data_IF_984965691267
#
_entry.id   IF_984965691267
#
_cell.length_a   1.000
_cell.length_b   1.000
_cell.length_c   1.000
_cell.angle_alpha   90.00
_cell.angle_beta   90.00
_cell.angle_gamma   90.00
#
_symmetry.space_group_name_H-M   'P 1'
#
loop_
_entity.id
_entity.type
_entity.pdbx_description
1 polymer ?
#
# COMPACT_ATOMS: atom_id res chain seq x y z
N UNK A 1 -25.43 -0.31 -7.01
CA UNK A 1 -24.63 0.52 -6.56
C UNK A 1 -23.23 0.37 -6.08
N UNK A 2 -22.47 0.22 -6.93
CA UNK A 2 -21.21 -0.93 -6.54
C UNK A 2 -20.18 0.19 -5.50
N UNK A 3 -19.38 0.25 -4.56
CA UNK A 3 -18.41 0.51 -3.87
C UNK A 3 -17.64 -0.42 -2.79
N UNK A 4 -16.95 0.07 -2.25
CA UNK A 4 -16.01 -0.51 -1.52
C UNK A 4 -16.73 -0.57 0.05
N UNK A 5 -16.68 -2.42 0.17
CA UNK A 5 -16.88 -3.02 1.71
C UNK A 5 -15.94 -2.83 2.56
N UNK A 6 -16.44 -2.01 3.85
CA UNK A 6 -15.31 -1.71 4.70
C UNK A 6 -15.47 -2.46 5.62
N UNK A 7 -14.30 -2.72 6.47
CA UNK A 7 -14.53 -3.43 8.01
C UNK A 7 -13.05 -3.16 8.96
N UNK A 8 -13.39 -3.00 10.09
CA UNK A 8 -12.22 -2.82 11.14
C UNK A 8 -12.09 -3.82 12.23
N UNK A 9 -11.44 -4.88 11.76
CA UNK A 9 -10.76 -5.90 12.72
C UNK A 9 -10.40 -5.06 14.23
N UNK A 10 -9.35 -4.96 14.37
CA UNK A 10 -8.45 -4.64 16.03
C UNK A 10 -7.28 -4.14 15.42
N UNK A 11 -6.43 -2.90 16.40
CA UNK A 11 -5.72 -2.12 16.29
C UNK A 11 -4.00 -2.98 15.85
N UNK A 12 -4.56 -4.20 16.43
CA UNK A 12 -2.51 -4.85 16.15
C UNK A 12 -2.83 -5.67 15.05
N UNK A 13 -4.41 -6.69 14.88
CA UNK A 13 -4.43 -7.46 13.45
C UNK A 13 -4.47 -7.50 12.42
N UNK A 14 -4.88 -5.62 11.86
CA UNK A 14 -5.47 -5.40 10.71
C UNK A 14 -4.50 -5.79 9.12
N UNK A 15 -3.59 -6.46 9.63
CA UNK A 15 -2.14 -6.94 8.20
C UNK A 15 -3.44 -8.76 7.94
N UNK A 16 -3.20 -9.31 9.22
CA UNK A 16 -4.36 -10.79 9.26
C UNK A 16 -5.58 -10.94 8.94
N UNK A 17 -6.54 -9.71 9.09
CA UNK A 17 -7.61 -9.38 9.09
C UNK A 17 -7.61 -9.08 7.80
N UNK A 18 -7.28 -8.78 6.56
CA UNK A 18 -7.01 -8.35 5.40
C UNK A 18 -6.62 -9.47 4.47
N UNK A 19 -5.04 -10.11 4.99
CA UNK A 19 -5.25 -11.42 4.49
C UNK A 19 -5.97 -12.36 4.71
N UNK A 20 -6.94 -12.68 5.76
CA UNK A 20 -7.80 -13.88 5.51
C UNK A 20 -8.58 -13.38 4.85
N UNK A 21 -9.04 -12.03 4.44
CA UNK A 21 -10.16 -11.64 3.46
C UNK A 21 -9.97 -12.46 2.21
N UNK A 22 -8.35 -11.97 1.47
CA UNK A 22 -7.70 -12.08 0.25
C UNK A 22 -8.01 -13.55 -0.15
N UNK A 23 -7.61 -14.41 1.39
CA UNK A 23 -7.67 -16.02 0.96
C UNK A 23 -9.37 -16.78 1.13
N UNK A 24 -9.97 -15.99 1.51
CA UNK A 24 -11.40 -16.29 1.94
C UNK A 24 -12.02 -16.45 0.17
N UNK A 25 -11.49 -14.96 -0.56
CA UNK A 25 -11.94 -14.87 -1.61
C UNK A 25 -11.49 -15.19 -2.63
N UNK A 26 -10.16 -15.85 -2.44
CA UNK A 26 -9.08 -16.52 -3.24
C UNK A 26 -9.70 -18.46 -3.34
N UNK A 27 -10.01 -18.44 -1.98
CA UNK A 27 -10.99 -19.48 -1.90
C UNK A 27 -12.43 -19.52 -2.56
N UNK A 28 -13.36 -18.97 -2.78
CA UNK A 28 -14.28 -18.67 -3.50
C UNK A 28 -14.55 -18.28 -4.77
N UNK A 29 -13.14 -17.62 -5.23
CA UNK A 29 -12.39 -17.62 -6.86
C UNK A 29 -12.78 -19.16 -7.53
N UNK A 30 -11.98 -19.77 -6.97
CA UNK A 30 -11.92 -21.42 -6.97
C UNK A 30 -12.66 -22.10 -7.26
N UNK A 31 -13.65 -22.23 -6.32
CA UNK A 31 -14.68 -22.76 -6.36
C UNK A 31 -15.24 -22.15 -7.89
N UNK A 32 -15.46 -21.01 -8.06
CA UNK A 32 -16.07 -20.44 -8.90
C UNK A 32 -15.53 -21.20 -10.64
N UNK A 33 -14.38 -21.58 -10.30
CA UNK A 33 -13.43 -22.14 -11.71
C UNK A 33 -13.94 -23.41 -11.49
N UNK A 34 -13.95 -24.36 -10.37
CA UNK A 34 -14.40 -25.58 -10.41
C UNK A 34 -15.86 -26.25 -10.46
N UNK A 35 -16.90 -24.91 -10.29
CA UNK A 35 -18.39 -25.37 -10.91
C UNK A 35 -18.02 -24.64 -12.51
N UNK A 36 -17.28 -24.08 -12.64
CA UNK A 36 -17.36 -23.80 -14.09
C UNK A 36 -16.79 -25.10 -14.98
N UNK A 37 -15.63 -25.86 -14.81
CA UNK A 37 -15.18 -26.85 -15.15
C UNK A 37 -16.33 -28.02 -15.31
N UNK A 38 -16.99 -28.47 -14.33
CA UNK A 38 -18.07 -29.10 -13.66
C UNK A 38 -19.00 -29.04 -14.29
N UNK A 39 -19.61 -27.66 -15.41
CA UNK A 39 -20.19 -27.33 -16.04
C UNK A 39 -19.94 -27.44 -17.71
N UNK A 40 -18.95 -27.31 -18.01
CA UNK A 40 -18.09 -27.98 -19.17
C UNK A 40 -17.84 -29.05 -19.17
N UNK A 41 -17.86 -29.85 -18.09
CA UNK A 41 -18.10 -31.50 -18.08
C UNK A 41 -18.68 -32.13 -18.52
N UNK A 42 -20.24 -31.41 -17.80
CA UNK A 42 -21.39 -32.11 -17.74
C UNK A 42 -22.19 -31.26 -19.08
N UNK A 43 -22.04 -30.47 -19.78
CA UNK A 43 -22.73 -29.95 -20.74
C UNK A 43 -21.67 -29.75 -22.17
N UNK A 44 -21.27 -30.73 -22.59
CA UNK A 44 -20.05 -30.74 -23.59
C UNK A 44 -20.38 -30.10 -24.98
N UNK A 45 -21.81 -30.73 -25.40
CA UNK A 45 -22.13 -29.83 -26.14
C UNK A 45 -22.40 -28.33 -26.76
N UNK A 46 -22.31 -27.70 -25.59
CA UNK A 46 -22.67 -25.87 -25.20
C UNK A 46 -21.00 -25.71 -25.55
N UNK A 47 -20.57 -25.08 -26.70
CA UNK A 47 -19.69 -24.62 -27.14
C UNK A 47 -19.27 -23.10 -26.68
N UNK A 48 -20.44 -22.38 -26.36
CA UNK A 48 -20.41 -20.80 -25.56
C UNK A 48 -19.82 -20.70 -24.47
N UNK A 49 -20.53 -21.78 -23.80
CA UNK A 49 -20.30 -22.20 -22.13
C UNK A 49 -18.55 -22.18 -22.00
N UNK A 50 -18.37 -23.39 -22.67
CA UNK A 50 -16.79 -23.52 -23.06
C UNK A 50 -15.61 -22.23 -23.39
N UNK A 51 -16.47 -21.83 -24.32
CA UNK A 51 -15.44 -20.22 -24.56
C UNK A 51 -15.28 -19.29 -23.71
N UNK A 52 -16.41 -19.36 -23.15
CA UNK A 52 -16.78 -18.62 -22.14
C UNK A 52 -15.97 -18.46 -21.04
N UNK A 53 -16.18 -19.88 -20.36
CA UNK A 53 -15.26 -20.57 -19.32
C UNK A 53 -14.59 -20.51 -18.85
N UNK A 54 -13.73 -21.03 -20.35
CA UNK A 54 -12.05 -21.11 -20.02
C UNK A 54 -11.31 -19.31 -20.94
N UNK A 55 -12.43 -18.75 -21.33
CA UNK A 55 -11.94 -17.11 -21.42
C UNK A 55 -11.68 -16.33 -19.80
N UNK A 56 -12.76 -16.94 -19.03
CA UNK A 56 -12.32 -16.12 -17.51
C UNK A 56 -11.79 -16.75 -16.95
N UNK A 57 -11.44 -18.29 -17.08
CA UNK A 57 -10.45 -18.95 -16.15
C UNK A 57 -8.84 -18.44 -16.40
N UNK A 58 -9.04 -18.00 -17.81
CA UNK A 58 -7.24 -17.69 -18.22
C UNK A 58 -6.84 -16.01 -17.91
N UNK A 59 -8.36 -15.27 -17.21
CA UNK A 59 -8.23 -13.78 -17.40
C UNK A 59 -8.71 -13.60 -16.22
N UNK A 60 -8.94 -14.25 -14.80
CA UNK A 60 -9.55 -14.12 -13.40
C UNK A 60 -8.61 -13.31 -13.08
N UNK A 61 -7.19 -13.63 -12.69
CA UNK A 61 -6.16 -12.57 -11.93
C UNK A 61 -6.61 -11.55 -12.52
N UNK A 62 -6.41 -11.09 -13.90
CA UNK A 62 -6.69 -9.20 -14.12
C UNK A 62 -7.99 -8.59 -13.91
N UNK A 63 -7.60 -7.65 -13.62
CA UNK A 63 -9.36 -6.67 -12.97
C UNK A 63 -10.01 -6.10 -14.03
N UNK A 64 -9.53 -6.04 -15.55
CA UNK A 64 -9.91 -5.35 -16.94
C UNK A 64 -10.53 -6.71 -17.37
N UNK A 65 -9.41 -7.36 -17.48
CA UNK A 65 -9.79 -8.73 -18.55
C UNK A 65 -10.82 -9.73 -17.50
N UNK A 66 -10.79 -9.99 -16.45
CA UNK A 66 -12.05 -10.43 -15.94
C UNK A 66 -13.41 -9.69 -15.77
N UNK A 67 -13.50 -8.41 -16.11
CA UNK A 67 -14.57 -7.66 -16.09
C UNK A 67 -15.34 -8.37 -17.61
N UNK A 68 -14.57 -7.93 -18.66
CA UNK A 68 -14.82 -8.43 -20.13
C UNK A 68 -15.16 -9.89 -20.02
N UNK A 69 -14.45 -10.55 -19.75
CA UNK A 69 -14.91 -12.25 -19.19
C UNK A 69 -15.95 -12.61 -18.96
N UNK A 70 -16.22 -11.99 -17.11
CA UNK A 70 -17.13 -11.87 -16.51
C UNK A 70 -18.46 -11.40 -16.95
N UNK A 71 -18.87 -10.85 -18.27
CA UNK A 71 -19.94 -10.15 -18.37
C UNK A 71 -20.22 -11.24 -20.13
N UNK A 72 -19.14 -11.81 -20.71
CA UNK A 72 -19.26 -12.65 -21.57
C UNK A 72 -20.05 -13.94 -20.57
N UNK A 73 -19.49 -14.02 -19.75
CA UNK A 73 -19.99 -15.43 -18.87
C UNK A 73 -21.27 -15.62 -18.45
N UNK A 74 -21.51 -14.50 -17.82
CA UNK A 74 -22.99 -14.08 -17.71
C UNK A 74 -23.82 -14.02 -18.92
N UNK A 75 -23.90 -13.03 -19.86
CA UNK A 75 -24.51 -13.60 -21.18
C UNK A 75 -24.90 -14.80 -21.08
N UNK A 76 -23.81 -15.61 -21.45
CA UNK A 76 -23.92 -17.14 -21.86
C UNK A 76 -24.78 -18.10 -20.98
N UNK A 77 -24.14 -17.73 -19.34
CA UNK A 77 -25.07 -18.64 -18.00
C UNK A 77 -26.61 -17.86 -18.47
N UNK A 78 -27.39 -16.77 -18.33
CA UNK A 78 -28.36 -16.40 -17.91
C UNK A 78 -29.33 -16.48 -19.57
N UNK A 79 -28.73 -16.99 -20.74
CA UNK A 79 -29.22 -17.73 -21.67
C UNK A 79 -30.05 -18.99 -21.33
N UNK A 80 -29.52 -20.13 -20.88
CA UNK A 80 -29.73 -21.29 -20.15
C UNK A 80 -30.53 -21.30 -18.53
N UNK A 81 -30.40 -20.24 -17.69
CA UNK A 81 -31.00 -19.92 -16.51
C UNK A 81 -32.50 -20.21 -17.15
N UNK A 82 -32.97 -21.42 -16.06
CA UNK A 82 -34.36 -21.77 -16.33
C UNK A 82 -35.17 -22.40 -17.37
N UNK A 83 -34.20 -22.74 -18.47
CA UNK A 83 -34.68 -23.89 -19.22
C UNK A 83 -34.68 -25.08 -19.15
N UNK A 84 -34.83 -25.39 -18.14
CA UNK A 84 -35.16 -27.12 -17.21
C UNK A 84 -34.34 -28.19 -18.16
N UNK A 85 -33.00 -27.84 -18.63
CA UNK A 85 -32.44 -28.83 -18.63
C UNK A 85 -31.05 -29.43 -17.86
N UNK A 86 -30.11 -30.30 -18.04
CA UNK A 86 -29.84 -30.67 -16.81
C UNK A 86 -28.73 -30.58 -16.37
N UNK A 87 -28.56 -29.08 -16.74
CA UNK A 87 -27.24 -28.06 -16.89
C UNK A 87 -28.07 -27.39 -15.76
N UNK A 88 -29.36 -26.76 -16.19
CA UNK A 88 -30.08 -26.00 -15.41
C UNK A 88 -29.57 -25.50 -13.60
N UNK A 89 -29.97 -26.31 -13.18
CA UNK A 89 -29.26 -26.17 -11.56
C UNK A 89 -28.05 -25.90 -11.32
N UNK A 90 -26.88 -26.09 -12.04
CA UNK A 90 -25.56 -25.87 -12.31
C UNK A 90 -25.67 -24.38 -12.40
N UNK A 91 -26.15 -23.78 -13.65
CA UNK A 91 -26.35 -22.47 -14.28
C UNK A 91 -26.78 -21.56 -12.72
N UNK A 92 -27.95 -22.27 -12.69
CA UNK A 92 -28.35 -21.38 -11.33
C UNK A 92 -27.59 -21.05 -9.77
N UNK A 93 -26.86 -22.27 -9.76
CA UNK A 93 -25.97 -22.17 -8.15
C UNK A 93 -24.18 -21.32 -9.05
N UNK A 94 -23.97 -21.69 -9.83
CA UNK A 94 -22.69 -20.80 -10.66
C UNK A 94 -23.25 -19.26 -10.58
N UNK A 95 -24.83 -18.73 -10.86
CA UNK A 95 -25.18 -17.48 -11.35
C UNK A 95 -24.92 -16.81 -9.53
N UNK A 96 -25.35 -17.69 -8.92
CA UNK A 96 -24.91 -16.93 -7.13
C UNK A 96 -23.47 -16.09 -6.80
N UNK A 97 -22.87 -16.82 -7.56
CA UNK A 97 -21.82 -16.25 -7.09
C UNK A 97 -20.96 -15.45 -8.19
N UNK A 98 -22.03 -14.73 -8.65
CA UNK A 98 -21.33 -13.82 -9.83
C UNK A 98 -20.87 -12.35 -9.17
N UNK A 99 -20.56 -12.28 -7.92
CA UNK A 99 -19.70 -11.18 -7.01
C UNK A 99 -18.72 -11.18 -7.05
N UNK A 100 -17.94 -13.01 -7.53
CA UNK A 100 -16.98 -13.09 -8.06
C UNK A 100 -16.44 -13.32 -9.17
N UNK A 101 -17.21 -12.97 -9.45
CA UNK A 101 -16.78 -13.20 -11.42
C UNK A 101 -15.51 -12.10 -11.65
N UNK A 102 -15.63 -10.71 -11.28
CA UNK A 102 -14.51 -10.00 -11.57
C UNK A 102 -13.87 -9.99 -10.50
N UNK A 103 -12.70 -9.44 -10.54
CA UNK A 103 -11.15 -9.25 -9.80
C UNK A 103 -12.06 -8.69 -8.61
N UNK A 104 -11.56 -8.68 -6.95
CA UNK A 104 -11.65 -7.70 -6.40
C UNK A 104 -10.14 -7.51 -5.88
N UNK A 105 -10.01 -5.84 -5.49
CA UNK A 105 -8.86 -5.38 -4.90
C UNK A 105 -8.97 -5.26 -3.25
N UNK A 106 -8.37 -5.82 -2.84
CA UNK A 106 -8.31 -5.77 -1.05
C UNK A 106 -6.75 -5.34 -0.80
N UNK A 107 -7.65 -4.06 -0.07
CA UNK A 107 -6.83 -2.85 0.69
C UNK A 107 -6.91 -3.40 2.14
N UNK A 108 -5.11 -3.19 2.41
CA UNK A 108 -5.49 -2.62 4.05
C UNK A 108 -4.91 -1.33 4.48
N UNK A 109 -5.48 -0.43 5.16
CA UNK A 109 -5.39 0.89 5.02
C UNK A 109 -4.65 1.02 6.73
N UNK A 110 -3.88 1.52 7.39
CA UNK A 110 -3.71 2.23 8.60
C UNK A 110 -2.60 2.74 8.91
N UNK A 111 -2.35 3.41 9.49
CA UNK A 111 -1.29 4.58 10.43
C UNK A 111 0.02 4.25 10.42
N UNK A 112 0.81 4.84 10.68
CA UNK A 112 1.87 4.36 11.47
C UNK A 112 2.40 3.82 12.62
N UNK A 113 1.77 3.93 13.57
CA UNK A 113 1.54 3.18 15.00
C UNK A 113 0.91 1.83 14.72
N UNK A 114 -0.10 1.37 13.55
CA UNK A 114 -0.01 -0.04 13.46
C UNK A 114 1.10 -0.03 12.38
N UNK A 115 1.38 -0.35 11.89
CA UNK A 115 2.61 -0.54 10.91
C UNK A 115 4.10 -0.56 11.12
N UNK A 116 4.69 0.37 12.14
CA UNK A 116 5.82 0.54 12.96
C UNK A 116 5.98 -0.37 14.06
N UNK A 117 4.71 -0.15 14.62
CA UNK A 117 4.72 -0.42 16.45
C UNK A 117 3.86 -1.77 16.48
N UNK A 118 2.57 -1.94 16.88
CA UNK A 118 1.84 -2.57 17.51
C UNK A 118 1.90 -3.82 16.33
N UNK A 119 1.22 -3.54 15.11
CA UNK A 119 1.05 -4.56 13.81
C UNK A 119 1.99 -4.48 12.96
N UNK A 120 3.28 -4.22 12.75
CA UNK A 120 4.22 -4.58 12.42
C UNK A 120 4.71 -6.23 12.22
N UNK A 121 4.44 -6.85 13.40
CA UNK A 121 5.08 -8.37 12.95
C UNK A 121 3.83 -8.82 12.31
N UNK A 122 2.64 -8.89 12.23
CA UNK A 122 1.38 -9.22 11.31
C UNK A 122 1.43 -8.92 10.24
N UNK A 123 2.23 -7.38 9.92
CA UNK A 123 2.31 -6.73 8.40
C UNK A 123 3.51 -7.80 8.20
N UNK A 124 4.73 -7.37 8.52
CA UNK A 124 6.04 -8.22 8.07
C UNK A 124 5.40 -9.96 7.52
N UNK A 125 4.95 -10.28 8.17
CA UNK A 125 4.74 -11.74 8.19
C UNK A 125 3.52 -12.01 6.48
N UNK A 126 2.69 -10.91 6.30
CA UNK A 126 1.88 -11.00 5.66
C UNK A 126 2.12 -11.05 4.31
N UNK A 127 3.33 -9.42 3.93
CA UNK A 127 4.17 -9.36 2.89
C UNK A 127 4.92 -10.43 2.32
N UNK A 128 5.43 -10.98 3.34
CA UNK A 128 6.41 -12.54 3.37
C UNK A 128 5.24 -13.36 2.60
N UNK A 129 4.17 -13.84 2.53
CA UNK A 129 3.36 -14.66 2.12
C UNK A 129 3.46 -14.85 0.44
N UNK A 130 3.86 -13.39 -0.09
CA UNK A 130 3.91 -13.30 -1.61
C UNK A 130 2.46 -13.03 -2.38
N UNK A 131 1.17 -13.21 -1.10
CA UNK A 131 -0.22 -12.77 -1.86
C UNK A 131 -0.31 -11.60 -2.49
N UNK A 132 -1.39 -11.46 -3.19
CA UNK A 132 -1.92 -9.74 -3.81
C UNK A 132 -2.78 -9.14 -2.90
N UNK A 133 -2.12 -8.86 -2.60
CA UNK A 133 -2.98 -7.65 -1.37
C UNK A 133 -2.15 -6.07 -1.00
N UNK A 134 -2.57 -5.00 -1.07
CA UNK A 134 -2.01 -3.77 -1.22
C UNK A 134 -2.41 -3.34 0.45
N UNK A 135 -1.58 -2.54 0.70
CA UNK A 135 -1.25 -1.86 2.20
C UNK A 135 -0.37 -0.39 1.83
N UNK A 136 -1.98 0.53 2.50
CA UNK A 136 -1.71 1.68 2.62
C UNK A 136 -1.00 2.23 4.15
N UNK A 137 -0.07 2.91 4.22
CA UNK A 137 0.43 3.28 5.92
C UNK A 137 -0.06 4.99 5.16
N UNK A 138 -0.50 5.07 6.39
CA UNK A 138 -0.87 6.82 6.51
C UNK A 138 -0.01 6.78 7.16
N UNK A 139 1.21 7.55 6.98
CA UNK A 139 2.77 8.21 8.02
C UNK A 139 2.32 9.34 8.70
N UNK A 140 1.69 9.93 9.39
CA UNK A 140 1.91 10.67 10.21
C UNK A 140 2.98 10.91 11.07
N UNK A 141 4.06 9.81 11.64
CA UNK A 141 4.96 10.13 12.03
C UNK A 141 4.75 10.36 14.14
N UNK A 142 3.23 9.72 14.02
CA UNK A 142 2.76 10.45 15.62
C UNK A 142 1.49 9.11 15.88
N UNK A 143 1.67 9.09 16.45
CA UNK A 143 -0.18 8.65 17.18
C UNK A 143 -1.15 9.39 17.25
N UNK A 144 -1.62 10.02 15.86
CA UNK A 144 -2.14 11.31 15.89
C UNK A 144 -3.48 10.71 16.35
N UNK A 145 -4.32 9.51 16.39
CA UNK A 145 -5.54 9.69 17.25
C UNK A 145 -5.76 9.72 18.41
N UNK A 146 -4.23 9.46 19.52
CA UNK A 146 -4.69 9.14 20.49
C UNK A 146 -4.06 10.29 21.17
N UNK A 147 -3.61 11.64 20.13
CA UNK A 147 -2.85 12.59 20.64
C UNK A 147 -1.66 13.05 20.57
N UNK A 148 -1.15 11.97 19.93
CA UNK A 148 0.20 12.49 19.65
C UNK A 148 1.53 12.06 20.35
N UNK A 149 1.44 10.61 20.52
CA UNK A 149 2.06 9.67 21.08
C UNK A 149 3.54 9.08 20.27
N UNK A 150 4.76 9.25 20.46
CA UNK A 150 5.83 8.82 19.68
C UNK A 150 5.69 7.18 19.12
N UNK A 151 6.15 7.21 17.93
CA UNK A 151 5.99 6.08 17.06
C UNK A 151 7.68 5.51 16.68
N UNK A 152 7.34 4.71 15.83
CA UNK A 152 9.13 3.88 15.55
C UNK A 152 8.82 4.74 14.27
N UNK A 153 8.07 5.48 14.05
CA UNK A 153 8.16 6.46 12.50
C UNK A 153 8.60 7.53 12.90
N UNK A 154 8.43 8.02 14.14
CA UNK A 154 8.44 9.03 14.52
C UNK A 154 10.01 9.51 14.77
N UNK A 155 10.32 10.90 13.82
CA UNK A 155 12.12 11.17 13.14
C UNK A 155 12.83 11.49 14.78
N UNK A 156 13.82 11.69 14.73
CA UNK A 156 15.18 12.53 15.48
C UNK A 156 14.85 13.78 15.88
N UNK A 157 14.57 14.18 16.96
CA UNK A 157 14.52 15.57 17.65
C UNK A 157 13.25 16.03 17.11
N UNK A 158 12.26 15.45 16.85
CA UNK A 158 11.05 15.79 17.06
C UNK A 158 10.55 15.31 18.35
N UNK A 159 8.93 16.39 19.26
CA UNK A 159 8.83 16.09 20.63
C UNK A 159 7.57 15.55 20.07
N UNK A 160 6.91 14.33 21.18
CA UNK A 160 5.39 14.35 21.29
C UNK A 160 5.52 13.12 22.15
N UNK A 161 4.26 12.88 22.96
CA UNK A 161 4.12 11.96 24.35
C UNK A 161 5.24 11.24 24.06
N UNK A 162 5.65 10.64 25.46
CA UNK A 162 6.53 9.51 25.58
C UNK A 162 7.98 10.42 24.73
N UNK A 163 8.22 11.13 24.17
CA UNK A 163 9.55 11.42 23.57
C UNK A 163 9.19 13.27 24.08
N UNK A 164 9.09 13.94 25.23
CA UNK A 164 9.15 15.42 25.43
C UNK A 164 9.96 16.03 25.38
N UNK A 165 11.50 15.66 25.52
CA UNK A 165 13.03 16.19 25.06
C UNK A 165 13.59 15.46 23.68
N UNK A 166 12.54 15.14 22.67
CA UNK A 166 12.61 15.22 21.28
C UNK A 166 13.25 13.74 21.28
N UNK A 167 12.87 12.54 20.43
CA UNK A 167 13.19 11.64 19.97
C UNK A 167 14.51 11.40 19.71
N UNK A 168 15.19 10.25 20.52
CA UNK A 168 16.69 10.38 19.73
C UNK A 168 17.42 9.16 19.21
N UNK A 169 16.49 8.66 19.01
CA UNK A 169 16.67 7.27 17.72
C UNK A 169 16.14 7.58 16.47
N UNK A 170 16.69 7.44 14.99
CA UNK A 170 16.39 7.45 13.93
C UNK A 170 14.65 7.07 14.07
N UNK A 171 14.30 7.28 12.59
CA UNK A 171 12.89 6.97 12.30
C UNK A 171 13.22 5.65 11.89
N UNK A 172 12.51 4.55 11.89
CA UNK A 172 12.49 2.87 11.53
C UNK A 172 12.32 3.31 10.08
N UNK A 173 13.31 2.54 9.23
CA UNK A 173 12.60 2.65 7.78
C UNK A 173 12.41 1.15 7.14
N UNK A 174 10.85 1.56 7.35
CA UNK A 174 10.44 0.17 7.14
C UNK A 174 10.11 0.11 5.51
N UNK A 175 10.07 0.33 4.42
CA UNK A 175 10.34 0.46 3.26
C UNK A 175 11.91 -0.54 2.96
N UNK A 176 13.09 0.29 3.64
CA UNK A 176 14.08 -0.63 3.74
C UNK A 176 13.84 -2.08 3.80
N UNK A 177 13.07 -2.18 4.79
CA UNK A 177 12.68 -3.06 5.48
C UNK A 177 12.01 -4.41 4.99
N UNK A 178 10.89 -3.72 3.83
CA UNK A 178 9.81 -4.72 3.28
C UNK A 178 10.75 -4.80 1.80
N UNK A 179 11.62 -4.14 1.41
CA UNK A 179 12.75 -4.07 0.01
C UNK A 179 13.57 -5.30 0.14
N UNK A 180 14.21 -5.84 1.24
CA UNK A 180 14.94 -6.80 1.82
C UNK A 180 14.12 -8.33 1.20
N UNK A 181 12.65 -8.82 1.08
CA UNK A 181 12.38 -9.91 0.48
C UNK A 181 12.54 -10.05 -0.72
N UNK A 182 12.67 -8.86 -1.78
CA UNK A 182 12.95 -8.51 -3.02
C UNK A 182 11.67 -9.20 -4.25
N UNK A 183 10.61 -9.50 -3.41
CA UNK A 183 9.32 -9.95 -3.88
C UNK A 183 8.02 -9.15 -3.60
N UNK A 184 8.20 -7.84 -3.14
CA UNK A 184 7.09 -6.98 -2.32
C UNK A 184 7.27 -5.63 -2.83
N UNK A 185 6.59 -5.34 -3.71
CA UNK A 185 6.38 -3.84 -4.24
C UNK A 185 6.14 -2.97 -2.92
N UNK A 186 7.56 -1.59 -3.26
CA UNK A 186 7.38 -0.55 -2.21
C UNK A 186 7.81 0.50 -2.65
N UNK A 187 6.20 1.12 -2.16
CA UNK A 187 6.69 2.82 -3.04
C UNK A 187 6.50 4.06 -1.51
N UNK A 188 7.22 5.05 -1.40
CA UNK A 188 7.36 6.23 -0.63
C UNK A 188 6.52 7.26 -1.15
N UNK A 189 5.60 7.72 -1.30
CA UNK A 189 4.56 8.41 -1.98
C UNK A 189 4.45 10.38 -0.86
N UNK A 190 4.28 10.78 -1.28
CA UNK A 190 3.87 12.53 -0.99
C UNK A 190 2.95 13.43 -2.37
N UNK A 191 1.62 13.10 -1.77
CA UNK A 191 1.04 13.55 -3.02
C UNK A 191 1.32 15.00 -3.53
N UNK A 192 1.14 16.06 -2.13
CA UNK A 192 1.74 17.33 -2.28
C UNK A 192 3.27 17.79 -3.07
N UNK A 193 3.87 16.79 -3.22
CA UNK A 193 5.22 17.10 -4.04
C UNK A 193 5.36 16.54 -5.26
N UNK A 194 4.35 15.41 -5.66
CA UNK A 194 4.27 14.64 -7.02
C UNK A 194 3.07 14.00 -7.32
N UNK A 195 1.91 14.63 -7.49
CA UNK A 195 0.79 13.57 -7.75
C UNK A 195 1.11 12.81 -8.77
N UNK A 196 1.84 13.02 -9.73
CA UNK A 196 2.15 11.79 -11.15
C UNK A 196 2.87 10.39 -10.37
N UNK A 197 3.73 11.14 -9.53
CA UNK A 197 4.62 9.90 -8.83
C UNK A 197 3.37 8.76 -7.93
N UNK A 198 3.05 9.76 -6.95
CA UNK A 198 2.04 8.97 -6.51
C UNK A 198 1.25 8.20 -7.27
N UNK A 199 -0.05 8.60 -8.19
CA UNK A 199 -0.61 8.21 -9.27
C UNK A 199 -0.07 7.07 -10.04
N UNK A 200 1.10 6.98 -10.26
CA UNK A 200 1.99 5.83 -10.41
C UNK A 200 2.25 4.58 -10.11
N UNK A 201 2.78 5.19 -8.60
CA UNK A 201 2.83 4.38 -7.63
C UNK A 201 1.72 3.35 -6.97
N UNK A 202 0.20 3.98 -7.28
CA UNK A 202 -0.59 3.40 -6.69
C UNK A 202 -0.96 2.39 -7.83
N UNK A 203 -1.17 2.67 -9.09
CA UNK A 203 -1.39 1.83 -10.50
C UNK A 203 -0.14 0.83 -10.63
N UNK A 204 1.02 0.98 -10.19
CA UNK A 204 2.20 -0.04 -10.30
C UNK A 204 1.39 -1.30 -9.14
N UNK A 205 1.65 -0.18 -8.17
CA UNK A 205 1.17 -1.63 -7.14
C UNK A 205 -0.11 -2.25 -7.27
N UNK A 206 -1.32 -1.75 -7.53
CA UNK A 206 -2.44 -2.65 -7.68
C UNK A 206 -2.26 -3.65 -8.81
N UNK A 207 -1.97 -3.59 -9.70
CA UNK A 207 -1.11 -3.74 -11.02
C UNK A 207 -0.59 -5.25 -10.33
N UNK A 208 0.44 -5.46 -9.08
CA UNK A 208 1.47 -6.13 -9.07
C UNK A 208 0.87 -7.43 -8.59
N UNK A 209 0.90 -8.31 -9.38
CA UNK A 209 0.69 -9.93 -9.05
C UNK A 209 1.22 -10.66 -7.94
N UNK A 210 1.32 -9.50 -6.01
CA UNK A 210 1.81 -9.76 -5.32
C UNK A 210 1.55 -8.78 -4.55
N UNK A 211 2.48 -8.51 -2.83
CA UNK A 211 2.07 -7.56 -1.93
C UNK A 211 3.03 -6.48 -2.34
N UNK A 212 1.97 -5.51 -2.01
CA UNK A 212 2.17 -4.09 -2.35
C UNK A 212 2.50 -3.04 -1.19
N UNK A 213 2.93 -2.07 -0.31
CA UNK A 213 3.54 -1.26 0.52
C UNK A 213 3.81 -0.20 0.03
N UNK A 214 2.56 0.93 0.16
CA UNK A 214 2.36 2.13 -0.06
C UNK A 214 2.69 2.83 1.00
N UNK A 215 3.84 3.28 1.42
CA UNK A 215 4.22 4.73 2.90
C UNK A 215 3.76 6.27 2.40
N UNK A 216 2.43 6.43 2.43
CA UNK A 216 2.65 7.86 2.12
C UNK A 216 2.80 9.06 3.65
N UNK A 217 3.15 9.48 2.71
CA UNK A 217 3.23 11.35 4.06
C UNK A 217 2.24 11.91 3.98
N UNK A 218 1.37 11.63 5.33
CA UNK A 218 0.47 12.55 5.93
C UNK A 218 0.48 13.19 6.71
N UNK A 219 0.42 14.57 6.72
CA UNK A 219 0.83 16.16 7.34
C UNK A 219 -0.42 15.59 8.34
N UNK A 220 -0.17 16.44 9.46
CA UNK A 220 -1.31 15.89 10.63
C UNK A 220 -1.09 17.29 11.80
N UNK A 221 -2.23 17.41 12.21
CA UNK A 221 -2.53 18.37 13.36
C UNK A 221 -1.65 18.23 14.40
N UNK A 222 -0.93 17.50 14.88
CA UNK A 222 0.11 16.76 15.55
C UNK A 222 1.47 17.34 15.54
N UNK A 223 2.10 17.62 14.20
CA UNK A 223 2.91 18.41 13.79
C UNK A 223 2.82 20.11 14.13
N UNK A 224 1.99 20.57 14.25
CA UNK A 224 1.45 22.37 14.96
C UNK A 224 1.42 22.91 13.11
N UNK A 225 1.23 22.84 12.38
CA UNK A 225 1.08 23.55 11.12
C UNK A 225 -0.14 24.32 10.51
N UNK A 226 0.19 25.09 9.82
CA UNK A 226 -1.26 25.56 9.17
C UNK A 226 -1.45 24.05 8.27
N UNK A 227 -3.07 23.74 8.66
CA UNK A 227 -3.48 22.83 7.98
C UNK A 227 -3.78 23.06 6.19
N UNK A 228 -4.12 24.70 6.39
CA UNK A 228 -4.55 25.04 4.76
C UNK A 228 -3.18 24.86 3.77
N UNK A 229 -2.34 24.91 4.51
CA UNK A 229 -0.87 24.39 3.50
C UNK A 229 -0.37 23.26 3.83
N UNK A 230 -1.14 21.94 4.30
CA UNK A 230 -1.07 20.79 4.20
C UNK A 230 0.09 20.33 3.10
N UNK A 231 -0.67 20.21 1.54
CA UNK A 231 -0.38 20.17 0.31
C UNK A 231 1.18 20.80 0.10
N UNK A 232 1.79 22.03 0.32
CA UNK A 232 2.48 22.96 0.36
C UNK A 232 3.87 22.27 1.39
N UNK A 233 3.43 21.57 2.73
CA UNK A 233 4.05 20.93 3.52
C UNK A 233 4.78 19.54 2.88
N UNK A 234 4.02 18.88 2.36
CA UNK A 234 4.06 17.47 1.45
C UNK A 234 5.63 17.88 0.72
N UNK A 235 5.08 19.12 -0.15
CA UNK A 235 6.56 19.48 -1.11
C UNK A 235 7.41 19.96 -0.40
N UNK A 236 7.47 20.35 0.46
CA UNK A 236 8.57 21.33 1.37
C UNK A 236 9.21 19.99 2.39
N UNK A 237 8.85 19.03 2.33
CA UNK A 237 9.07 17.73 3.06
C UNK A 237 10.30 17.11 1.68
N UNK A 238 9.80 16.68 1.01
CA UNK A 238 10.63 16.39 -0.32
C UNK A 238 11.99 17.06 -0.64
N UNK A 239 11.07 18.53 -1.04
CA UNK A 239 12.43 19.56 -1.41
C UNK A 239 13.75 19.77 -0.85
N UNK A 240 13.05 19.73 0.59
CA UNK A 240 14.41 19.76 1.44
C UNK A 240 15.08 18.63 1.98
N UNK A 241 14.55 16.99 1.40
CA UNK A 241 15.08 16.01 1.94
C UNK A 241 14.58 15.45 2.86
N UNK A 242 13.62 15.79 3.57
CA UNK A 242 13.30 15.38 5.39
C UNK A 242 12.34 14.11 4.47
N UNK A 243 11.64 14.11 3.58
CA UNK A 243 11.32 12.72 2.77
C UNK A 243 11.63 12.52 1.49
N UNK A 244 11.55 11.22 0.44
CA UNK A 244 12.19 10.48 -0.16
C UNK A 244 11.07 10.46 -1.04
N UNK A 245 10.74 10.11 -2.46
CA UNK A 245 10.28 9.33 -3.28
C UNK A 245 10.69 8.44 -4.49
N UNK A 246 10.18 7.29 -4.01
CA UNK A 246 10.51 6.16 -4.81
C UNK A 246 9.82 5.09 -4.81
N UNK A 247 9.82 4.20 -5.69
CA UNK A 247 9.51 2.89 -5.48
C UNK A 247 10.25 1.91 -6.40
N UNK A 248 10.12 0.39 -5.37
CA UNK A 248 10.72 -0.76 -5.82
C UNK A 248 10.05 -1.04 -6.83
N UNK A 249 9.87 -2.03 -7.87
CA UNK A 249 9.01 -2.94 -8.64
C UNK A 249 9.80 -4.03 -8.92
N UNK A 250 9.53 -5.56 -8.16
CA UNK A 250 9.84 -6.49 -8.44
C UNK A 250 10.09 -7.18 -10.05
N UNK A 251 8.65 -6.70 -10.25
CA UNK A 251 8.75 -7.11 -11.86
C UNK A 251 10.23 -6.53 -12.62
N UNK A 252 10.49 -5.61 -12.18
CA UNK A 252 11.85 -4.83 -13.14
C UNK A 252 13.03 -5.92 -13.00
N UNK A 253 12.82 -6.60 -12.05
CA UNK A 253 14.10 -7.78 -12.35
C UNK A 253 13.63 -9.19 -13.25
N UNK A 254 12.39 -9.43 -13.18
CA UNK A 254 12.55 -10.03 -14.53
C UNK A 254 12.62 -9.75 -15.72
N UNK A 255 12.66 -8.72 -16.23
CA UNK A 255 13.45 -7.82 -16.88
C UNK A 255 14.60 -7.83 -17.22
N UNK A 256 15.68 -7.79 -16.26
CA UNK A 256 16.77 -7.78 -15.82
C UNK A 256 16.72 -5.86 -15.64
N UNK A 257 16.49 -5.59 -15.10
CA UNK A 257 16.32 -4.20 -14.67
C UNK A 257 16.67 -3.68 -13.26
N UNK A 258 17.19 -2.68 -12.91
CA UNK A 258 17.29 -2.23 -11.54
C UNK A 258 15.73 -1.97 -11.17
N UNK A 259 15.23 -3.11 -9.96
CA UNK A 259 13.87 -2.58 -9.21
C UNK A 259 13.92 -1.41 -8.78
N UNK A 260 14.97 -1.00 -7.97
CA UNK A 260 14.88 0.44 -7.60
C UNK A 260 14.46 1.52 -8.28
N UNK A 261 13.84 2.47 -7.87
CA UNK A 261 13.56 4.09 -8.79
C UNK A 261 13.66 5.04 -7.82
N UNK A 262 14.48 6.02 -7.57
CA UNK A 262 15.04 7.14 -7.24
C UNK A 262 14.28 8.43 -8.01
N UNK A 263 12.53 8.13 -7.47
CA UNK A 263 11.85 9.28 -8.05
C UNK A 263 12.00 11.27 -7.45
N UNK A 264 12.46 11.18 -6.24
CA UNK A 264 12.96 12.78 -5.72
C UNK A 264 13.97 13.00 -6.28
N UNK A 265 14.28 13.84 -6.69
CA UNK A 265 15.51 15.29 -7.24
C UNK A 265 16.14 15.10 -6.14
N UNK A 266 17.45 15.99 -6.45
CA UNK A 266 18.17 16.32 -5.46
C UNK A 266 17.83 17.29 -4.27
N UNK A 267 17.79 17.32 -3.08
CA UNK A 267 16.99 18.57 -2.27
C UNK A 267 17.77 19.66 -2.36
N UNK A 268 16.94 20.44 -2.65
CA UNK A 268 17.50 21.95 -2.60
C UNK A 268 16.63 22.85 -1.66
N UNK A 269 15.89 22.24 -1.19
CA UNK A 269 15.28 22.75 0.14
C UNK A 269 15.99 23.32 1.73
N UNK A 270 15.77 23.82 2.54
CA UNK A 270 16.61 23.90 3.55
C UNK A 270 15.94 23.25 4.43
N UNK A 271 16.58 22.28 4.97
CA UNK A 271 15.90 21.00 5.89
C UNK A 271 15.62 21.63 7.08
N UNK A 272 16.97 22.25 7.73
CA UNK A 272 16.13 23.10 9.53
C UNK A 272 15.53 23.98 9.26
N UNK A 273 15.15 25.07 8.19
CA UNK A 273 13.67 25.77 8.00
C UNK A 273 12.72 24.59 7.74
N UNK A 274 12.70 23.71 7.14
CA UNK A 274 11.86 22.75 7.22
C UNK A 274 11.55 22.64 8.57
N UNK A 275 12.51 21.68 9.43
CA UNK A 275 11.80 20.99 10.25
C UNK A 275 11.27 22.39 11.37
N UNK A 276 12.22 23.19 11.67
CA UNK A 276 11.80 24.22 12.81
C UNK A 276 9.92 25.40 12.19
N UNK A 277 9.57 25.01 11.02
CA UNK A 277 8.38 25.58 10.65
C UNK A 277 7.67 24.73 11.05
N UNK A 278 7.60 23.70 11.71
CA UNK A 278 7.00 22.81 12.61
C UNK A 278 6.83 22.98 14.46
N UNK A 279 5.46 22.82 15.08
CA UNK A 279 5.29 22.87 16.39
C UNK A 279 6.59 21.78 17.08
N UNK A 280 6.06 20.99 16.55
CA UNK A 280 6.43 19.07 16.98
C UNK A 280 8.20 19.62 17.20
N UNK A 281 8.77 20.46 16.24
CA UNK A 281 10.14 21.05 16.60
C UNK A 281 10.61 21.68 17.52
N UNK A 282 9.58 23.25 16.97
CA UNK A 282 10.01 24.65 17.46
C UNK A 282 9.92 24.53 18.99
N UNK A 283 9.08 23.90 19.29
CA UNK A 283 8.87 23.70 21.01
C UNK A 283 10.73 22.84 21.66
N UNK A 284 10.76 22.08 21.06
CA UNK A 284 12.10 21.59 21.93
C UNK A 284 13.21 22.31 21.62
N UNK A 285 12.90 23.24 20.42
CA UNK A 285 14.20 24.68 20.53
C UNK A 285 14.24 25.74 21.41
N UNK A 286 12.74 25.68 21.51
CA UNK A 286 12.29 26.80 22.73
C UNK A 286 12.51 26.04 24.31
N UNK A 287 12.20 25.33 24.58
CA UNK A 287 12.78 24.46 25.79
C UNK A 287 14.19 23.64 26.07
N UNK A 288 15.01 23.48 25.40
CA UNK A 288 16.18 22.88 25.15
C UNK A 288 17.08 23.33 24.12
N UNK A 289 17.72 24.96 24.02
CA UNK A 289 17.96 25.11 22.69
C UNK A 289 19.51 24.02 22.55
N UNK A 290 20.03 24.07 23.29
CA UNK A 290 21.41 23.35 23.25
C UNK A 290 21.36 21.90 22.57
N UNK A 291 20.37 20.59 23.46
CA UNK A 291 20.23 19.74 22.89
C UNK A 291 19.26 19.72 21.45
N UNK A 292 18.67 20.71 21.04
CA UNK A 292 17.78 21.14 19.65
C UNK A 292 18.84 20.92 18.56
N UNK A 293 19.77 21.84 18.96
CA UNK A 293 20.63 21.92 17.68
C UNK A 293 21.56 20.25 17.53
N UNK A 294 22.37 19.63 18.72
CA UNK A 294 22.77 18.56 18.64
C UNK A 294 21.36 17.12 17.85
N UNK A 295 20.47 17.34 18.37
CA UNK A 295 20.03 16.59 17.41
C UNK A 295 18.95 17.07 16.09
N UNK A 296 18.94 17.93 16.01
CA UNK A 296 18.72 18.96 14.80
C UNK A 296 19.52 18.70 13.27
N UNK A 297 20.63 18.23 13.52
CA UNK A 297 22.51 18.07 13.35
C UNK A 297 21.90 16.51 12.62
N UNK A 298 21.81 16.00 14.19
CA UNK A 298 21.45 14.37 13.54
C UNK A 298 20.69 13.60 12.85
N UNK A 299 19.74 14.59 12.91
CA UNK A 299 18.46 14.15 12.15
C UNK A 299 18.66 14.53 10.92
N UNK A 300 19.19 15.70 10.62
CA UNK A 300 19.44 15.77 9.24
C UNK A 300 20.85 15.26 8.34
N UNK A 301 21.54 14.68 9.11
CA UNK A 301 22.64 13.64 8.91
C UNK A 301 22.33 12.44 8.54
N UNK A 302 21.35 11.93 9.40
CA UNK A 302 20.52 10.55 9.37
C UNK A 302 19.86 10.54 7.78
N UNK A 303 18.65 11.56 7.76
CA UNK A 303 18.23 12.18 6.15
C UNK A 303 19.14 11.70 5.21
N UNK A 304 20.62 12.83 5.11
CA UNK A 304 21.52 12.43 4.22
C UNK A 304 21.94 11.00 4.21
N UNK A 305 22.45 9.87 5.31
CA UNK A 305 22.93 9.13 4.78
C UNK A 305 21.79 7.96 4.44
N UNK A 306 20.31 8.28 4.83
CA UNK A 306 19.67 7.86 4.13
C UNK A 306 19.42 7.59 2.71
N UNK A 307 19.54 9.17 2.16
CA UNK A 307 19.57 9.46 0.73
C UNK A 307 20.38 8.96 -0.47
N UNK A 308 21.83 9.03 0.54
CA UNK A 308 22.97 8.65 -0.11
C UNK A 308 22.69 7.12 -0.14
N UNK A 309 21.69 5.97 0.86
CA UNK A 309 21.63 4.49 0.61
C UNK A 309 20.91 4.51 -0.71
N UNK A 310 19.68 5.02 -0.94
CA UNK A 310 18.68 5.22 -1.93
C UNK A 310 19.74 5.28 -3.15
N UNK A 311 20.37 6.54 -3.24
CA UNK A 311 21.29 6.98 -4.71
C UNK A 311 21.87 5.60 -5.17
N UNK A 312 22.34 4.94 -4.32
CA UNK A 312 23.20 4.10 -4.26
C UNK A 312 22.12 2.07 -4.40
N UNK A 313 20.93 2.65 -4.08
CA UNK A 313 20.50 1.22 -4.62
C UNK A 313 19.92 1.44 -6.15
N UNK A 314 19.75 3.23 -6.55
CA UNK A 314 19.15 3.85 -7.85
C UNK A 314 20.67 3.53 -9.24
N UNK A 315 21.68 3.37 -8.52
CA UNK A 315 22.72 3.18 -9.16
C UNK A 315 22.53 5.13 -9.72
N UNK A 316 22.75 5.54 -9.35
CA UNK A 316 22.60 7.42 -9.26
C UNK A 316 24.06 7.79 -8.24
N UNK A 317 25.23 7.89 -8.66
CA UNK A 317 26.65 8.00 -8.45
C UNK A 317 27.05 9.90 -8.96
#
# INVERSE_FOLDING_TARGET
>A
GHGPAWANSLFEDNAEFGYGMNLAYAQRRAKVEDKINALIEKCPDWAELKEAGENWIANKKDAEASKAASAKLVEVLSACAGCGCECDAMVEDLLKDKDCFVKKSVWIFGGDGWAYDIGYGGLDHVIAQGEDVNILVLDTEVYSNTGGQASKSTPTGSVAKFAAAGKRVKKKDLGMMAMSYGYVYVAQVAMGSDKNQLMKALVEAEKYDGPSLIIAYAPCINHGINMTKSQEEEKKAVDCGYWQLYRYNPDLMLEGKNPFSLDSKEPTGDYQAFITGETRYASLMKAQPALAAELFKKTEEDSKERLETYKKLANKE
#
